data_IF_864284701225
#
_entry.id   IF_864284701225
#
_cell.length_a   1.000
_cell.length_b   1.000
_cell.length_c   1.000
_cell.angle_alpha   90.00
_cell.angle_beta   90.00
_cell.angle_gamma   90.00
#
_symmetry.space_group_name_H-M   'P 1'
#
loop_
_entity.id
_entity.type
_entity.pdbx_description
1 polymer ?
#
# COMPACT_ATOMS: atom_id res chain seq x y z
N UNK A 1 -4.66 -10.27 25.21
CA UNK A 1 -4.14 -9.75 26.83
C UNK A 1 -4.03 -8.11 26.02
N UNK A 2 -4.36 -6.80 26.86
CA UNK A 2 -4.69 -5.54 25.96
C UNK A 2 -3.32 -5.03 26.72
N UNK A 3 -2.63 -4.15 25.63
CA UNK A 3 -1.27 -3.05 26.45
C UNK A 3 -1.55 -2.23 27.67
N UNK A 4 -2.76 -1.83 27.28
CA UNK A 4 -3.06 -0.94 28.96
C UNK A 4 -3.85 -1.67 30.56
N UNK A 5 -3.32 -2.88 29.94
CA UNK A 5 -3.86 -4.54 31.26
C UNK A 5 -2.89 -4.23 31.96
N UNK A 6 -1.52 -3.46 32.41
CA UNK A 6 -0.58 -3.18 33.35
C UNK A 6 0.49 -2.24 32.69
N UNK A 7 0.92 -1.45 33.55
CA UNK A 7 2.17 -1.04 33.22
C UNK A 7 3.27 -1.58 32.62
N UNK A 8 3.66 -3.28 32.82
CA UNK A 8 4.34 -4.34 32.49
C UNK A 8 3.76 -4.31 30.87
N UNK A 9 2.65 -4.50 30.25
CA UNK A 9 1.96 -4.83 29.05
C UNK A 9 1.75 -3.35 28.00
N UNK A 10 2.31 -2.19 28.78
CA UNK A 10 2.48 -1.42 28.10
C UNK A 10 4.06 -0.99 27.04
N UNK A 11 3.56 -0.67 26.05
CA UNK A 11 4.38 -0.87 25.11
C UNK A 11 5.47 0.70 25.38
N UNK A 12 6.86 0.62 25.42
CA UNK A 12 7.51 1.56 25.59
C UNK A 12 7.83 3.10 24.76
N UNK A 13 8.29 4.15 24.85
CA UNK A 13 7.66 5.73 24.03
C UNK A 13 8.46 4.98 22.68
N UNK A 14 9.39 4.20 23.09
CA UNK A 14 10.20 3.62 21.38
C UNK A 14 9.49 3.15 20.65
N UNK A 15 8.72 1.75 21.20
CA UNK A 15 8.03 1.21 20.47
C UNK A 15 6.66 1.62 19.71
N UNK A 16 6.27 2.90 20.66
CA UNK A 16 4.78 3.84 19.78
C UNK A 16 5.30 4.85 19.19
N UNK A 17 6.98 5.00 19.30
CA UNK A 17 7.59 5.78 17.65
C UNK A 17 7.33 4.92 16.95
N UNK A 18 8.13 4.01 16.65
CA UNK A 18 8.40 2.98 16.03
C UNK A 18 6.99 2.81 14.76
N UNK A 19 6.37 2.00 15.41
CA UNK A 19 4.72 1.76 15.05
C UNK A 19 4.18 2.71 14.86
N UNK A 20 4.26 4.22 14.94
CA UNK A 20 3.86 5.11 14.48
C UNK A 20 4.10 6.15 13.33
N UNK A 21 5.94 5.69 13.37
CA UNK A 21 6.38 5.94 12.11
C UNK A 21 5.66 4.95 10.65
N UNK A 22 6.08 3.72 11.01
CA UNK A 22 5.59 2.68 10.46
C UNK A 22 4.16 2.76 9.94
N UNK A 23 3.19 3.41 10.63
CA UNK A 23 1.79 3.37 10.23
C UNK A 23 2.30 4.58 9.13
N UNK A 24 2.36 5.69 9.19
CA UNK A 24 2.30 6.83 8.39
C UNK A 24 3.29 6.58 7.23
N UNK A 25 4.26 5.58 6.95
CA UNK A 25 4.94 5.21 5.68
C UNK A 25 3.59 4.69 4.78
N UNK A 26 2.99 3.72 5.84
CA UNK A 26 1.78 2.85 5.26
C UNK A 26 0.86 3.61 4.66
N UNK A 27 0.70 4.63 5.04
CA UNK A 27 -0.40 5.58 4.59
C UNK A 27 -0.09 6.49 3.24
N UNK A 28 1.44 7.20 3.14
CA UNK A 28 2.23 7.07 2.01
C UNK A 28 2.00 5.99 1.07
N UNK A 29 2.57 4.94 1.08
CA UNK A 29 2.60 4.08 0.62
C UNK A 29 1.17 3.69 -0.63
N UNK A 30 0.06 3.81 0.27
CA UNK A 30 -1.32 3.51 0.11
C UNK A 30 -1.81 5.22 -1.23
N UNK A 31 -1.78 5.92 -0.68
CA UNK A 31 -1.47 7.21 -1.44
C UNK A 31 -0.51 6.86 -2.95
N UNK A 32 0.73 7.04 -2.98
CA UNK A 32 1.32 6.89 -3.50
C UNK A 32 0.89 5.85 -4.82
N UNK A 33 0.21 4.75 -4.38
CA UNK A 33 0.19 3.59 -5.38
C UNK A 33 -1.17 4.27 -5.70
N UNK A 34 -2.34 4.47 -5.51
CA UNK A 34 -3.49 5.84 -6.02
C UNK A 34 -3.06 6.66 -7.36
N UNK A 35 -1.85 7.15 -6.51
CA UNK A 35 -1.35 8.35 -8.12
C UNK A 35 -0.69 7.31 -9.02
N UNK A 36 0.44 6.33 -8.84
CA UNK A 36 0.72 5.22 -9.62
C UNK A 36 -0.40 4.46 -10.73
N UNK A 37 -1.30 4.84 -10.38
CA UNK A 37 -2.53 3.52 -10.74
C UNK A 37 -3.27 4.69 -11.60
N UNK A 38 -3.17 5.84 -11.41
CA UNK A 38 -4.22 7.10 -12.07
C UNK A 38 -2.79 7.34 -13.42
N UNK A 39 -1.88 7.28 -12.98
CA UNK A 39 -0.63 8.03 -14.10
C UNK A 39 -0.54 6.67 -15.30
N UNK A 40 -0.96 5.39 -14.40
CA UNK A 40 -0.78 4.07 -15.06
C UNK A 40 -1.88 3.91 -16.50
N UNK A 41 -2.85 4.47 -15.73
CA UNK A 41 -4.65 4.42 -16.22
C UNK A 41 -4.47 5.83 -17.12
N UNK A 42 -3.39 6.69 -17.47
CA UNK A 42 -3.58 7.93 -18.86
C UNK A 42 -5.11 8.51 -18.25
N UNK A 43 -5.26 8.67 -16.69
CA UNK A 43 -6.62 9.63 -16.31
C UNK A 43 -6.20 11.23 -15.63
N UNK A 44 -6.66 11.98 -15.91
CA UNK A 44 -6.48 13.45 -15.42
C UNK A 44 -6.25 13.00 -13.68
N UNK A 45 -5.72 13.47 -12.68
CA UNK A 45 -5.30 12.94 -11.46
C UNK A 45 -6.25 13.06 -10.55
N UNK A 46 -7.38 14.35 -10.62
CA UNK A 46 -8.32 14.46 -9.73
C UNK A 46 -9.30 13.34 -10.19
N UNK A 47 -9.85 13.25 -11.10
CA UNK A 47 -10.81 11.75 -11.64
C UNK A 47 -9.90 10.33 -11.19
N UNK A 48 -8.58 10.44 -11.40
CA UNK A 48 -8.33 8.91 -11.03
C UNK A 48 -8.30 8.43 -9.35
N UNK A 49 -7.84 9.60 -8.77
CA UNK A 49 -8.22 10.01 -7.18
C UNK A 49 -8.88 9.53 -6.78
N UNK A 50 -10.10 10.16 -7.58
CA UNK A 50 -11.55 10.04 -6.68
C UNK A 50 -12.34 8.34 -6.82
N UNK A 51 -11.30 7.87 -7.92
CA UNK A 51 -11.59 6.46 -8.26
C UNK A 51 -11.11 5.75 -7.00
N UNK A 52 -9.41 5.56 -6.74
CA UNK A 52 -8.31 5.15 -6.03
C UNK A 52 -8.24 5.57 -4.60
N UNK A 53 -8.95 6.32 -4.13
CA UNK A 53 -9.28 6.38 -2.69
C UNK A 53 -10.27 5.91 -2.26
N UNK A 54 -10.81 4.89 -2.74
CA UNK A 54 -11.96 3.96 -2.36
C UNK A 54 -11.11 2.39 -2.20
N UNK A 55 -10.22 2.17 -3.12
CA UNK A 55 -9.36 1.44 -2.91
C UNK A 55 -8.28 0.90 -1.91
N UNK A 56 -8.65 -0.30 -1.40
CA UNK A 56 -7.82 -1.16 -0.29
C UNK A 56 -6.48 -0.99 -1.21
N UNK A 57 -5.49 -1.21 -0.58
CA UNK A 57 -3.68 -1.23 -1.02
C UNK A 57 -3.46 -2.57 -1.72
N UNK A 58 -4.35 -3.46 -1.49
CA UNK A 58 -4.51 -4.87 -2.40
C UNK A 58 -5.20 -4.32 -3.87
N UNK A 59 -5.86 -4.33 -3.43
CA UNK A 59 -6.70 -3.53 -5.17
C UNK A 59 -6.17 -2.79 -5.89
N UNK A 60 -5.54 -2.04 -5.30
CA UNK A 60 -4.63 -1.28 -5.97
C UNK A 60 -3.42 -1.26 -6.42
N UNK A 61 -2.72 -2.59 -6.14
CA UNK A 61 -1.69 -3.20 -7.04
C UNK A 61 -2.19 -4.66 -7.86
N UNK A 62 -3.67 -4.80 -7.66
CA UNK A 62 -4.52 -5.62 -8.60
C UNK A 62 -4.22 -4.70 -10.05
N UNK A 63 -4.84 -2.91 -9.62
CA UNK A 63 -4.97 -2.26 -10.73
C UNK A 63 -3.48 -1.69 -11.44
N UNK A 64 -2.78 -1.90 -10.90
CA UNK A 64 -1.74 -1.68 -11.66
C UNK A 64 -0.84 -2.52 -12.07
N UNK A 65 -1.21 -3.92 -11.99
CA UNK A 65 -0.65 -4.98 -12.47
C UNK A 65 -1.41 -5.13 -13.47
N UNK A 66 -2.71 -4.93 -13.82
CA UNK A 66 -3.43 -4.66 -14.89
C UNK A 66 -3.21 -3.73 -15.71
N UNK A 67 -3.51 -2.60 -15.16
CA UNK A 67 -2.73 -1.53 -16.13
C UNK A 67 -1.37 -1.82 -16.98
N UNK A 68 -0.10 -2.93 -16.03
CA UNK A 68 1.16 -2.95 -16.65
C UNK A 68 0.87 -3.23 -17.92
N UNK A 69 0.46 -4.68 -17.98
CA UNK A 69 -0.26 -5.40 -18.51
C UNK A 69 -0.81 -5.08 -20.14
N UNK A 70 -1.59 -4.04 -19.78
CA UNK A 70 -1.98 -2.96 -21.02
C UNK A 70 -1.40 -2.35 -21.60
N UNK A 71 -0.46 -1.83 -20.89
CA UNK A 71 1.06 -1.48 -21.32
C UNK A 71 1.93 -1.76 -22.21
N UNK A 72 2.08 -3.11 -21.73
CA UNK A 72 2.90 -4.47 -22.44
C UNK A 72 2.26 -4.64 -23.68
N UNK A 73 0.94 -5.35 -23.69
CA UNK A 73 0.42 -6.11 -24.76
C UNK A 73 -0.46 -5.09 -25.55
N UNK A 74 -1.34 -3.71 -25.47
CA UNK A 74 -2.14 -2.80 -26.04
C UNK A 74 -0.69 -1.60 -26.70
N UNK A 75 -0.07 -1.16 -25.77
CA UNK A 75 0.72 -0.24 -26.31
C UNK A 75 2.15 -0.46 -26.73
N UNK A 76 2.89 -1.67 -26.69
CA UNK A 76 3.86 -2.15 -26.91
C UNK A 76 4.76 -1.14 -26.00
N UNK A 77 5.05 -0.82 -24.66
CA UNK A 77 6.40 0.06 -24.06
C UNK A 77 6.15 1.33 -24.86
N UNK A 78 5.64 1.46 -25.34
CA UNK A 78 5.57 2.85 -25.99
C UNK A 78 5.05 4.43 -25.53
N UNK A 79 4.29 4.10 -23.88
CA UNK A 79 3.87 4.89 -23.40
C UNK A 79 4.46 5.02 -21.74
N UNK A 80 5.11 3.42 -21.29
CA UNK A 80 5.92 3.38 -20.00
C UNK A 80 7.01 2.74 -20.62
N UNK A 81 8.22 2.50 -20.33
CA UNK A 81 9.20 1.58 -20.65
C UNK A 81 9.33 0.27 -20.41
N UNK A 82 9.73 -0.87 -20.94
CA UNK A 82 9.99 -2.28 -19.69
C UNK A 82 10.79 -1.79 -19.11
N UNK A 83 11.85 -1.38 -18.60
CA UNK A 83 12.87 -0.81 -18.03
C UNK A 83 11.76 -0.56 -16.50
N UNK A 84 10.43 0.41 -16.70
CA UNK A 84 9.88 1.02 -15.91
C UNK A 84 8.51 0.22 -15.22
N UNK A 85 8.26 -1.18 -16.55
CA UNK A 85 7.13 -2.39 -15.64
C UNK A 85 8.23 -2.66 -14.59
N UNK A 86 8.98 -3.02 -15.07
CA UNK A 86 10.02 -4.20 -13.72
C UNK A 86 9.91 -3.63 -12.46
N UNK A 87 10.14 -2.00 -13.08
CA UNK A 87 10.98 -1.75 -11.53
C UNK A 87 9.25 -1.17 -10.95
N UNK A 88 8.08 -0.55 -11.09
CA UNK A 88 7.16 -0.62 -10.64
C UNK A 88 6.83 -2.21 -10.09
N UNK A 89 6.81 -2.90 -10.87
CA UNK A 89 6.26 -4.27 -10.42
C UNK A 89 7.37 -5.24 -9.06
N UNK A 90 8.87 -4.83 -9.20
CA UNK A 90 9.65 -5.25 -7.97
C UNK A 90 9.09 -4.15 -6.82
N UNK A 91 8.39 -2.49 -7.25
CA UNK A 91 7.97 -2.01 -5.78
C UNK A 91 7.11 -2.66 -5.27
N UNK A 92 6.19 -3.53 -6.09
CA UNK A 92 4.70 -4.08 -5.38
C UNK A 92 4.97 -5.00 -4.96
N UNK A 93 6.19 -6.34 -5.29
CA UNK A 93 6.29 -6.74 -4.67
C UNK A 93 6.99 -6.93 -3.06
N UNK A 94 7.45 -5.88 -2.89
CA UNK A 94 8.28 -5.26 -1.79
C UNK A 94 7.45 -4.23 -1.26
N UNK A 95 6.30 -3.96 -1.26
CA UNK A 95 4.96 -3.36 -0.59
C UNK A 95 4.15 -4.91 0.12
N UNK A 96 4.26 -5.59 -0.97
CA UNK A 96 3.02 -6.69 -0.49
C UNK A 96 4.07 -7.29 0.93
N UNK A 97 4.97 -7.54 0.92
CA UNK A 97 6.03 -8.09 2.44
C UNK A 97 5.34 -6.89 3.60
N UNK A 98 5.69 -5.88 3.19
CA UNK A 98 5.26 -4.75 4.79
C UNK A 98 3.64 -4.60 4.09
N UNK A 99 2.76 -4.69 3.84
CA UNK A 99 1.02 -4.89 3.72
C UNK A 99 0.94 -6.15 5.05
N UNK A 100 2.05 -7.23 4.65
CA UNK A 100 1.69 -8.32 5.66
C UNK A 100 1.58 -8.07 7.47
N UNK A 101 3.08 -7.22 7.62
CA UNK A 101 2.65 -7.23 8.92
C UNK A 101 2.02 -5.52 9.02
N UNK A 102 1.56 -4.83 8.34
CA UNK A 102 0.57 -4.30 8.87
C UNK A 102 -0.90 -4.42 9.36
N UNK A 103 -0.83 -5.68 8.38
CA UNK A 103 -2.11 -6.51 8.96
C UNK A 103 -2.39 -7.17 9.75
N UNK A 104 -0.91 -7.70 10.24
CA UNK A 104 -0.62 -8.09 11.85
C UNK A 104 -0.54 -6.73 12.72
N UNK A 105 -0.40 -5.90 12.51
CA UNK A 105 -0.55 -4.62 13.64
C UNK A 105 -2.01 -4.23 13.28
N UNK A 106 -3.04 -4.99 12.76
CA UNK A 106 -4.19 -4.35 12.70
C UNK A 106 -5.35 -5.63 13.33
N UNK A 107 -4.17 -6.81 13.64
CA UNK A 107 -5.61 -7.78 13.79
C UNK A 107 -4.19 -8.49 15.11
N UNK A 108 -3.36 -7.85 15.33
CA UNK A 108 -3.37 -8.58 16.56
C UNK A 108 -3.41 -7.71 17.82
N UNK A 109 -3.36 -8.26 19.06
CA UNK A 109 -3.11 -7.48 19.89
C UNK A 109 -2.09 -7.26 20.86
N UNK A 110 -1.13 -6.54 20.65
CA UNK A 110 0.34 -6.03 20.75
C UNK A 110 0.38 -5.84 22.60
N UNK A 111 1.32 -6.21 23.01
CA UNK A 111 1.34 -5.87 24.52
C UNK A 111 3.19 -6.01 24.41
N UNK A 112 3.38 -5.56 25.27
CA UNK A 112 4.98 -5.53 25.60
C UNK A 112 5.89 -6.77 25.92
N UNK A 113 6.84 -7.59 25.67
CA UNK A 113 7.53 -8.92 25.71
C UNK A 113 8.33 -8.07 27.10
N UNK A 114 9.43 -7.61 26.33
CA UNK A 114 10.95 -7.21 26.99
C UNK A 114 10.92 -4.83 26.80
N UNK A 115 11.51 -4.49 27.19
CA UNK A 115 11.87 -3.29 25.87
C UNK A 115 12.58 -2.94 24.94
N UNK A 116 12.68 -3.89 24.24
CA UNK A 116 13.08 -4.32 22.98
C UNK A 116 12.18 -5.48 22.10
N UNK A 117 11.24 -5.71 23.08
CA UNK A 117 10.38 -6.74 21.85
C UNK A 117 8.84 -6.57 22.49
N UNK A 118 8.06 -6.64 21.30
CA UNK A 118 6.57 -6.72 21.59
C UNK A 118 6.38 -7.85 21.37
N UNK A 119 5.32 -8.60 21.53
CA UNK A 119 4.51 -9.70 21.56
C UNK A 119 2.55 -9.40 21.25
N UNK A 120 2.62 -10.23 20.24
CA UNK A 120 1.13 -10.33 19.40
C UNK A 120 0.16 -11.15 19.28
N UNK A 121 -0.90 -11.34 19.98
CA UNK A 121 -1.60 -12.54 19.59
C UNK A 121 -3.19 -11.95 19.06
N UNK A 122 -3.34 -12.93 18.04
CA UNK A 122 -4.40 -12.89 17.56
C UNK A 122 -5.51 -13.50 18.43
N UNK A 123 -7.22 -12.64 18.52
CA UNK A 123 -8.12 -13.45 19.58
C UNK A 123 -8.72 -14.01 18.13
N UNK A 124 -7.71 -15.17 18.60
CA UNK A 124 -8.77 -16.35 17.79
C UNK A 124 -9.62 -17.17 18.13
N UNK A 125 -11.24 -17.88 18.10
CA UNK A 125 -11.44 -18.55 19.23
C UNK A 125 -11.21 -19.98 19.00
N UNK A 126 -10.22 -20.64 18.24
CA UNK A 126 -10.17 -21.50 17.49
C UNK A 126 -8.34 -21.83 18.72
N UNK A 127 -8.80 -23.27 19.28
CA UNK A 127 -7.31 -24.00 19.70
C UNK A 127 -6.53 -23.78 19.40
N UNK A 128 -5.28 -24.14 19.65
CA UNK A 128 -3.78 -23.75 18.83
C UNK A 128 -3.72 -25.45 18.63
N UNK A 129 -3.35 -25.72 17.50
CA UNK A 129 -2.65 -27.07 17.14
C UNK A 129 -1.35 -27.29 17.82
N UNK A 130 -1.27 -29.02 18.09
CA UNK A 130 -0.01 -29.43 18.38
C UNK A 130 1.40 -28.89 17.78
N UNK A 131 1.07 -28.99 16.62
CA UNK A 131 1.64 -28.91 15.21
C UNK A 131 2.42 -27.55 14.70
N UNK A 132 1.53 -26.88 15.42
CA UNK A 132 1.60 -25.15 15.51
C UNK A 132 1.01 -24.06 16.15
N UNK A 133 1.76 -24.46 17.88
CA UNK A 133 1.67 -23.79 19.03
C UNK A 133 1.54 -22.55 19.04
N UNK A 134 2.51 -21.69 17.79
CA UNK A 134 2.59 -20.26 17.89
C UNK A 134 1.66 -19.48 16.58
N UNK A 135 0.86 -20.40 16.06
CA UNK A 135 -0.18 -19.84 14.85
C UNK A 135 -0.67 -18.12 14.99
N UNK A 136 -0.82 -18.22 16.12
CA UNK A 136 -1.70 -17.10 16.88
C UNK A 136 -1.33 -15.88 17.08
N UNK A 137 0.27 -16.44 17.75
CA UNK A 137 0.96 -15.77 18.53
C UNK A 137 2.27 -15.06 17.42
N UNK A 138 2.79 -13.63 17.95
CA UNK A 138 4.14 -13.43 17.20
C UNK A 138 5.09 -12.29 18.42
N UNK A 139 6.31 -12.58 17.69
CA UNK A 139 7.19 -11.85 18.25
C UNK A 139 7.78 -10.64 17.54
N UNK A 140 8.29 -9.27 17.64
CA UNK A 140 9.34 -8.83 16.87
C UNK A 140 9.62 -7.64 18.05
N UNK A 141 11.53 -7.86 17.47
CA UNK A 141 11.91 -6.96 18.03
C UNK A 141 12.06 -5.32 17.91
N UNK A 142 12.49 -4.54 18.29
CA UNK A 142 13.18 -3.04 17.88
C UNK A 142 13.70 -3.23 16.67
N UNK A 143 14.43 -3.94 16.92
CA UNK A 143 15.56 -3.74 15.56
C UNK A 143 14.59 -4.60 14.20
N UNK A 144 13.75 -5.14 14.16
CA UNK A 144 13.32 -5.81 13.10
C UNK A 144 11.63 -4.67 12.61
N UNK A 145 11.52 -3.76 13.61
CA UNK A 145 10.24 -2.54 13.61
C UNK A 145 11.18 -1.57 12.73
N UNK A 146 12.37 -1.45 13.33
CA UNK A 146 13.35 -0.51 12.43
C UNK A 146 13.86 -0.54 11.18
N UNK A 147 14.10 -2.30 11.07
CA UNK A 147 14.39 -2.30 9.51
C UNK A 147 13.14 -2.43 8.58
N UNK A 148 11.81 -2.82 9.08
CA UNK A 148 10.26 -2.68 8.61
C UNK A 148 10.25 -0.95 8.01
N UNK A 149 10.69 0.16 9.06
CA UNK A 149 10.24 0.99 9.48
C UNK A 149 11.77 1.89 7.95
N UNK A 150 12.86 1.58 7.78
CA UNK A 150 13.48 2.12 6.58
C UNK A 150 13.09 1.40 5.23
N UNK A 151 12.69 -0.05 5.17
CA UNK A 151 12.12 -0.20 4.16
C UNK A 151 11.16 -0.10 3.35
N UNK A 152 9.83 0.53 4.02
CA UNK A 152 8.88 1.31 4.22
C UNK A 152 8.81 2.67 3.46
N UNK A 153 10.02 3.39 4.15
CA UNK A 153 10.70 4.77 3.95
C UNK A 153 11.38 4.85 2.53
N UNK A 154 11.84 3.81 2.23
CA UNK A 154 12.91 3.60 0.96
C UNK A 154 11.98 3.45 -0.05
N UNK A 155 10.99 2.65 0.23
CA UNK A 155 9.82 2.67 -1.16
C UNK A 155 8.95 3.92 -1.12
N UNK A 156 8.73 4.41 -0.44
CA UNK A 156 8.36 6.10 -0.29
C UNK A 156 8.61 6.99 -0.92
N UNK A 157 10.26 6.85 -1.09
CA UNK A 157 10.99 7.37 -1.40
C UNK A 157 11.26 7.05 -3.26
N UNK A 158 11.24 6.13 -3.20
CA UNK A 158 11.64 5.06 -4.71
C UNK A 158 9.95 5.63 -5.61
N UNK A 159 8.76 4.70 -4.60
CA UNK A 159 7.74 5.27 -5.72
C UNK A 159 7.68 6.76 -6.13
N UNK A 160 8.07 7.84 -4.81
CA UNK A 160 7.71 9.33 -5.24
C UNK A 160 9.03 10.07 -6.53
N UNK A 161 9.91 8.81 -6.80
CA UNK A 161 10.95 9.36 -8.04
C UNK A 161 10.06 8.59 -8.64
N UNK A 162 9.37 7.48 -8.66
CA UNK A 162 8.97 6.61 -10.10
C UNK A 162 7.47 7.48 -10.81
N UNK A 163 6.89 8.18 -9.78
CA UNK A 163 5.56 9.15 -10.06
C UNK A 163 6.15 10.25 -10.80
N UNK A 164 7.57 10.68 -10.81
CA UNK A 164 7.91 12.06 -11.55
C UNK A 164 8.41 11.40 -12.83
N UNK A 165 8.64 10.02 -12.80
CA UNK A 165 8.94 9.71 -14.44
C UNK A 165 7.66 9.41 -15.05
N UNK A 166 6.87 8.77 -14.70
CA UNK A 166 5.80 8.86 -15.39
C UNK A 166 4.63 9.47 -16.12
N UNK A 167 4.36 9.27 -17.07
CA UNK A 167 3.60 10.64 -17.82
C UNK A 167 2.56 10.72 -17.03
N UNK A 168 2.20 12.15 -17.23
CA UNK A 168 1.03 12.76 -16.81
C UNK A 168 0.25 12.98 -18.04
N UNK A 169 -1.25 12.78 -17.93
CA UNK A 169 -2.46 13.70 -18.50
C UNK A 169 -2.65 14.54 -17.63
N UNK A 170 -2.52 15.89 -18.01
CA UNK A 170 -3.07 16.78 -17.41
C UNK A 170 -4.83 16.99 -17.84
N UNK A 171 -5.53 17.53 -16.74
CA UNK A 171 -7.11 17.42 -17.25
C UNK A 171 -7.06 18.79 -18.90
N UNK A 172 -7.74 18.50 -19.61
CA UNK A 172 -7.54 19.12 -21.05
C UNK A 172 -9.56 19.46 -21.25
N UNK A 173 -9.51 20.53 -21.19
CA UNK A 173 -11.40 21.14 -21.26
C UNK A 173 -11.66 20.18 -23.02
N UNK A 174 -9.88 20.26 -24.03
CA UNK A 174 -10.19 20.45 -25.39
C UNK A 174 -10.81 18.46 -25.31
N UNK A 175 -11.10 17.28 -24.67
CA UNK A 175 -11.46 16.38 -24.12
C UNK A 175 -12.97 16.47 -24.76
N UNK A 176 -13.77 17.64 -24.34
CA UNK A 176 -15.04 17.55 -24.86
C UNK A 176 -14.86 17.57 -26.31
N UNK A 177 -13.93 18.17 -27.43
CA UNK A 177 -14.46 18.31 -28.36
C UNK A 177 -13.79 16.75 -29.03
N UNK A 178 -13.44 16.29 -28.32
CA UNK A 178 -13.09 14.44 -28.53
C UNK A 178 -14.14 13.58 -28.27
N UNK A 179 -15.39 14.05 -27.69
CA UNK A 179 -16.25 13.15 -27.64
C UNK A 179 -17.24 13.40 -28.58
N UNK A 180 -17.73 11.72 -28.81
CA UNK A 180 -18.67 11.82 -30.16
C UNK A 180 -20.31 11.20 -29.39
N UNK A 181 -21.12 12.12 -29.25
CA UNK A 181 -22.24 12.08 -29.44
C UNK A 181 -23.41 11.73 -30.21
N UNK A 182 -23.91 10.62 -30.00
CA UNK A 182 -24.87 10.03 -30.90
C UNK A 182 -25.89 10.87 -31.05
N UNK A 183 -26.10 11.48 -31.95
CA UNK A 183 -27.47 12.84 -32.14
C UNK A 183 -28.35 12.35 -31.68
N UNK A 184 -28.60 13.21 -29.88
CA UNK A 184 -29.98 13.87 -29.74
C UNK A 184 -30.73 14.23 -30.09
N UNK A 185 -31.85 14.29 -31.01
CA UNK A 185 -32.74 14.67 -31.40
C UNK A 185 -33.86 14.88 -30.12
N UNK A 186 -33.44 15.91 -29.39
CA UNK A 186 -34.49 16.46 -28.30
C UNK A 186 -35.40 17.18 -28.68
N UNK A 187 -36.51 16.25 -29.51
CA UNK A 187 -37.90 16.59 -29.81
C UNK A 187 -38.48 16.78 -28.33
N UNK A 188 -38.36 18.58 -27.98
CA UNK A 188 -39.63 18.63 -26.98
C UNK A 188 -39.82 19.89 -26.89
#
# INVERSE_FOLDING_TARGET
>A
MLNHSSKYAELTDEQFLIIGKIVVEFSNMEFLLGVVASRLLITPEFLGRSYTDKLSASALQDVIINALDIHRRRYDFKIISSAQVDDIKKAIQRITQIRVLRNAFAHYCWTRQTDTEIFGTKLSGAIPKESNPDKDSKIISNEELNKIYNEAYSIVEHLTKLIQELPELKEDIEILKKLKFKNKNFNA
#
